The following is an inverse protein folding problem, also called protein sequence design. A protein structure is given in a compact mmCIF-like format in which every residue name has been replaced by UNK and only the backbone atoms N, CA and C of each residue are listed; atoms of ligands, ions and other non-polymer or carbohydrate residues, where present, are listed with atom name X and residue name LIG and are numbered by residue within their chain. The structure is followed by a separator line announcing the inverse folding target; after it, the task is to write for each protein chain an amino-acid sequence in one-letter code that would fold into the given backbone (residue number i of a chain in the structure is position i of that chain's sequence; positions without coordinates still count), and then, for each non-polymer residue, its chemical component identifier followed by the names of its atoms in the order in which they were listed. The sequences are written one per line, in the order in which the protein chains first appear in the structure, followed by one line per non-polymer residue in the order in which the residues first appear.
data_IF_488091520027
#
_entry.id   IF_488091520027
#
_cell.length_a   1.000
_cell.length_b   1.000
_cell.length_c   1.000
_cell.angle_alpha   90.00
_cell.angle_beta   90.00
_cell.angle_gamma   90.00
#
_symmetry.space_group_name_H-M   'P 1'
#
loop_
_entity.id
_entity.type
_entity.pdbx_description
1 polymer ?
#
# COMPACT_ATOMS: atom_id res chain seq x y z
N UNK A 1 6.88 -13.04 -14.72
CA UNK A 1 5.53 -13.28 -14.00
C UNK A 1 4.90 -12.59 -12.55
N UNK A 2 3.62 -11.82 -11.97
CA UNK A 2 3.30 -11.91 -11.34
C UNK A 2 1.83 -12.74 -11.19
N UNK A 3 1.65 -13.56 -10.25
CA UNK A 3 0.76 -14.30 -9.97
C UNK A 3 0.28 -14.08 -8.79
N UNK A 4 -1.38 -13.68 -8.75
CA UNK A 4 -2.14 -13.28 -7.65
C UNK A 4 -3.15 -14.61 -7.56
N UNK A 5 -2.62 -15.42 -6.56
CA UNK A 5 -3.44 -16.56 -6.43
C UNK A 5 -4.30 -16.70 -5.11
N UNK A 6 -5.80 -16.57 -5.62
CA UNK A 6 -6.79 -16.16 -4.98
C UNK A 6 -6.98 -17.57 -3.59
N UNK A 7 -7.17 -18.66 -3.98
CA UNK A 7 -7.80 -19.64 -3.68
C UNK A 7 -7.71 -20.82 -3.11
N UNK A 8 -5.95 -20.91 -3.55
CA UNK A 8 -5.77 -21.75 -3.75
C UNK A 8 -3.84 -22.08 -3.38
N UNK A 9 -2.93 -23.16 -3.71
CA UNK A 9 -1.57 -22.97 -3.26
C UNK A 9 -1.40 -24.24 -4.26
N UNK A 10 -1.55 -23.79 -5.75
CA UNK A 10 -1.50 -24.95 -6.61
C UNK A 10 -0.44 -24.67 -7.34
N UNK A 11 0.20 -23.47 -7.49
CA UNK A 11 1.33 -23.20 -8.03
C UNK A 11 2.84 -23.22 -7.68
N UNK A 12 2.96 -23.91 -6.19
CA UNK A 12 3.99 -24.33 -5.44
C UNK A 12 4.04 -25.83 -6.27
N UNK A 13 3.65 -25.94 -6.88
CA UNK A 13 4.39 -27.42 -8.13
C UNK A 13 5.22 -26.72 -8.98
N UNK A 14 5.49 -25.57 -9.23
CA UNK A 14 6.68 -25.15 -10.19
C UNK A 14 7.89 -25.04 -9.38
N UNK A 15 8.06 -25.14 -8.27
CA UNK A 15 9.23 -25.38 -7.05
C UNK A 15 10.02 -26.76 -7.64
N UNK A 16 9.06 -27.62 -7.82
CA UNK A 16 10.11 -28.96 -8.58
C UNK A 16 10.61 -28.93 -9.96
N UNK A 17 10.38 -27.86 -10.88
CA UNK A 17 10.99 -27.69 -12.04
C UNK A 17 12.00 -26.55 -11.72
N UNK A 18 13.47 -27.39 -12.47
CA UNK A 18 14.30 -26.86 -11.70
C UNK A 18 14.72 -24.93 -12.50
N UNK A 19 13.71 -24.69 -13.52
CA UNK A 19 13.71 -23.62 -14.39
C UNK A 19 13.16 -22.66 -13.11
N UNK A 20 12.78 -23.21 -12.47
CA UNK A 20 12.15 -22.08 -11.53
C UNK A 20 12.11 -22.21 -10.05
N UNK A 21 12.94 -23.38 -9.80
CA UNK A 21 13.83 -23.54 -8.15
C UNK A 21 14.52 -22.36 -7.55
N UNK A 22 15.38 -21.79 -8.44
CA UNK A 22 16.42 -20.39 -8.40
C UNK A 22 15.66 -18.85 -8.92
N UNK A 23 14.40 -19.37 -9.59
CA UNK A 23 14.14 -17.90 -9.87
C UNK A 23 12.13 -17.80 -9.74
N UNK A 24 12.08 -18.50 -8.25
CA UNK A 24 10.73 -18.03 -8.20
C UNK A 24 10.48 -18.01 -6.53
N UNK A 25 9.70 -16.45 -6.06
CA UNK A 25 9.57 -16.16 -4.73
C UNK A 25 7.73 -16.75 -4.86
N UNK A 26 7.33 -17.58 -3.56
CA UNK A 26 6.24 -17.79 -3.05
C UNK A 26 6.23 -16.82 -1.92
N UNK A 27 5.11 -16.08 -1.76
CA UNK A 27 4.23 -15.16 -0.27
C UNK A 27 3.22 -15.65 -0.19
N UNK A 28 3.12 -15.73 1.13
CA UNK A 28 2.05 -15.93 1.78
C UNK A 28 1.20 -14.97 2.50
N UNK A 29 0.17 -14.19 2.00
CA UNK A 29 -0.92 -13.25 2.40
C UNK A 29 -1.30 -13.63 3.45
N UNK A 30 -1.37 -12.78 4.95
CA UNK A 30 -1.84 -13.16 5.97
C UNK A 30 -1.58 -14.19 6.83
N UNK A 31 -0.32 -14.55 6.48
CA UNK A 31 0.78 -15.39 7.32
C UNK A 31 1.33 -14.87 7.82
N UNK A 32 1.97 -14.54 8.96
CA UNK A 32 3.18 -14.15 9.41
C UNK A 32 4.81 -14.71 9.67
N UNK A 33 3.95 -16.33 9.52
CA UNK A 33 5.31 -17.21 9.86
C UNK A 33 5.77 -17.96 9.04
N UNK A 34 5.29 -17.59 7.40
CA UNK A 34 5.53 -18.36 6.69
C UNK A 34 6.03 -17.00 5.23
N UNK A 35 7.05 -17.17 5.14
CA UNK A 35 7.50 -16.27 3.95
C UNK A 35 6.57 -14.76 4.43
N UNK A 36 6.67 -13.99 5.51
CA UNK A 36 6.02 -12.72 5.42
C UNK A 36 6.52 -11.59 4.72
N UNK A 37 5.74 -10.55 3.92
CA UNK A 37 5.81 -9.59 3.20
C UNK A 37 5.02 -8.70 4.27
N UNK A 38 5.49 -7.48 3.99
CA UNK A 38 5.16 -6.28 4.43
C UNK A 38 4.97 -4.82 3.20
N UNK A 39 3.68 -4.57 3.43
CA UNK A 39 3.13 -3.13 2.17
C UNK A 39 2.74 -2.56 3.40
N UNK A 40 3.64 -1.31 3.92
CA UNK A 40 2.93 -0.29 4.27
C UNK A 40 1.79 0.33 3.05
N UNK A 41 0.91 0.59 2.84
CA UNK A 41 -0.27 1.15 1.78
C UNK A 41 0.16 2.75 1.71
N UNK A 42 0.98 3.36 2.61
CA UNK A 42 0.80 4.53 2.49
C UNK A 42 2.34 5.06 1.92
N UNK A 43 3.21 3.85 1.43
CA UNK A 43 4.30 4.14 1.19
C UNK A 43 4.43 4.63 -0.57
N UNK A 44 4.89 6.42 -0.91
CA UNK A 44 5.07 6.66 -2.03
C UNK A 44 6.14 6.14 -2.47
N UNK A 45 5.99 5.37 -3.79
CA UNK A 45 7.01 5.08 -5.03
C UNK A 45 7.74 7.03 -5.24
N UNK A 46 9.11 6.78 -5.31
CA UNK A 46 9.34 7.42 -5.63
C UNK A 46 9.46 8.83 -7.14
N UNK A 47 9.21 9.64 -7.06
CA UNK A 47 8.69 10.65 -8.09
C UNK A 47 7.24 10.58 -8.09
N UNK A 48 6.74 9.60 -8.00
CA UNK A 48 4.89 9.69 -7.94
C UNK A 48 4.99 10.86 -6.46
N UNK A 49 3.47 11.96 -7.19
CA UNK A 49 3.45 12.71 -6.12
C UNK A 49 2.02 12.86 -5.29
N UNK A 50 2.58 12.51 -4.12
CA UNK A 50 1.53 12.09 -2.78
C UNK A 50 0.24 12.22 -2.86
N UNK A 51 -0.42 13.57 -3.89
CA UNK A 51 -2.00 13.33 -4.23
C UNK A 51 -2.36 12.55 -5.32
N UNK A 52 -1.69 12.15 -5.88
CA UNK A 52 -1.83 11.20 -7.12
C UNK A 52 -2.37 9.68 -6.02
N UNK A 53 -1.18 9.25 -5.43
CA UNK A 53 -1.28 8.28 -4.66
C UNK A 53 -2.54 8.17 -3.68
N UNK A 54 -2.96 9.08 -2.85
CA UNK A 54 -3.87 9.70 -2.23
C UNK A 54 -5.33 9.20 -3.02
N UNK A 55 -5.37 9.57 -4.02
CA UNK A 55 -6.29 9.71 -4.74
C UNK A 55 -6.70 7.76 -5.09
N UNK A 56 -5.74 6.89 -5.30
CA UNK A 56 -5.79 5.93 -5.37
C UNK A 56 -6.01 5.24 -3.97
N UNK A 57 -5.31 5.46 -3.27
CA UNK A 57 -5.65 5.27 -1.77
C UNK A 57 -7.74 5.53 -1.00
N UNK A 58 -8.04 6.65 -1.51
CA UNK A 58 -9.42 6.52 -1.43
C UNK A 58 -9.88 5.24 -2.73
N UNK A 59 -9.63 5.71 -3.96
CA UNK A 59 -9.87 4.65 -4.53
C UNK A 59 -9.97 2.85 -4.06
N UNK A 60 -8.98 2.95 -3.56
CA UNK A 60 -9.12 1.32 -2.56
C UNK A 60 -9.92 0.98 -1.82
N UNK A 61 -9.67 2.08 -0.69
CA UNK A 61 -10.43 1.83 0.63
C UNK A 61 -12.06 2.00 0.32
N UNK A 62 -12.62 2.75 -0.96
CA UNK A 62 -14.10 2.82 -1.62
C UNK A 62 -14.57 1.41 -1.91
N UNK A 63 -13.63 1.18 -3.04
CA UNK A 63 -13.65 -0.39 -3.12
C UNK A 63 -13.99 -1.44 -2.99
N UNK A 64 -12.82 -1.48 -1.70
CA UNK A 64 -12.79 -2.68 -0.56
C UNK A 64 -13.54 -2.71 0.46
N UNK A 65 -14.13 -2.08 1.28
CA UNK A 65 -14.98 -1.33 2.23
C UNK A 65 -16.17 -1.31 1.70
N UNK A 66 -16.66 -0.77 0.56
CA UNK A 66 -18.54 -0.24 -0.08
C UNK A 66 -18.32 0.51 1.03
N UNK A 67 -17.74 1.91 0.86
CA UNK A 67 -18.01 2.94 1.49
C UNK A 67 -18.92 3.75 1.11
N UNK A 68 -19.97 4.46 1.60
CA UNK A 68 -21.23 5.37 1.61
C UNK A 68 -21.53 6.58 2.15
N UNK A 69 -22.23 7.51 1.45
CA UNK A 69 -22.44 8.45 2.16
C UNK A 69 -21.49 9.51 2.27
N UNK A 70 -20.92 9.95 3.39
CA UNK A 70 -20.09 10.53 3.84
C UNK A 70 -18.83 10.60 4.22
N UNK A 71 -19.12 8.97 4.32
CA UNK A 71 -17.70 8.88 4.48
C UNK A 71 -16.14 8.17 3.39
N UNK A 72 -16.63 8.33 1.92
CA UNK A 72 -15.31 8.44 1.19
C UNK A 72 -14.74 9.91 1.57
N UNK A 73 -15.77 10.79 1.68
CA UNK A 73 -14.77 12.37 1.54
C UNK A 73 -14.62 12.36 3.11
N UNK A 74 -14.68 11.48 4.18
CA UNK A 74 -14.13 11.91 5.94
C UNK A 74 -12.88 10.83 5.23
N UNK A 75 -12.89 9.51 4.67
CA UNK A 75 -11.60 9.25 4.42
C UNK A 75 -10.45 9.93 3.60
N UNK A 76 -10.96 10.58 2.11
CA UNK A 76 -9.87 11.34 1.69
C UNK A 76 -9.24 12.64 2.40
N UNK A 77 -10.38 13.37 3.06
CA UNK A 77 -9.76 14.48 3.81
C UNK A 77 -8.68 13.74 5.49
N UNK A 78 -8.77 12.66 5.87
CA UNK A 78 -8.03 12.03 6.99
C UNK A 78 -6.74 12.02 6.18
N UNK A 79 -6.61 11.24 4.77
CA UNK A 79 -5.65 10.83 4.17
C UNK A 79 -4.60 11.99 3.76
N UNK A 80 -5.47 13.22 3.60
CA UNK A 80 -4.61 14.43 3.75
C UNK A 80 -3.86 15.09 4.80
N UNK A 81 -4.76 14.77 6.10
CA UNK A 81 -4.22 15.35 7.10
C UNK A 81 -3.21 14.06 7.28
N UNK A 82 -3.03 13.15 7.02
CA UNK A 82 -2.15 12.31 7.57
C UNK A 82 -0.62 12.18 7.43
N UNK A 83 -0.47 12.80 6.37
CA UNK A 83 0.47 13.04 5.53
C UNK A 83 1.42 14.38 5.60
N UNK A 84 0.51 15.34 5.80
CA UNK A 84 0.27 16.49 6.41
C UNK A 84 1.10 16.62 7.45
N UNK A 85 0.40 15.51 8.61
CA UNK A 85 1.40 15.92 9.86
C UNK A 85 2.42 15.03 9.91
N UNK A 86 2.58 13.86 8.67
CA UNK A 86 4.62 13.53 8.64
C UNK A 86 4.99 14.19 8.08
N UNK A 87 4.62 15.81 7.55
CA UNK A 87 5.98 16.53 6.90
C UNK A 87 5.85 16.28 5.45
N UNK A 88 4.53 16.16 4.75
CA UNK A 88 4.83 16.08 3.72
C UNK A 88 4.02 17.52 3.46
N UNK A 89 4.47 17.94 2.30
CA UNK A 89 3.99 19.25 1.65
C UNK A 89 2.89 18.56 0.17
N UNK A 90 1.82 18.76 0.36
CA UNK A 90 1.19 18.23 -0.76
C UNK A 90 0.75 19.05 -1.63
N UNK A 91 1.28 20.25 -1.91
CA UNK A 91 0.99 20.94 -3.05
C UNK A 91 2.53 21.13 -3.44
N UNK A 92 3.56 20.93 -3.24
CA UNK A 92 5.21 20.58 -3.65
C UNK A 92 4.97 18.99 -4.24
N UNK A 93 4.79 18.32 -3.62
CA UNK A 93 4.92 16.77 -3.36
C UNK A 93 6.07 16.42 -2.72
N UNK A 94 6.64 17.27 -1.94
CA UNK A 94 8.05 17.25 -1.00
C UNK A 94 8.24 16.65 0.18
N UNK A 95 8.46 15.83 0.30
CA UNK A 95 9.27 15.55 2.29
C UNK A 95 10.35 16.74 2.50
N UNK A 96 10.46 17.08 3.51
CA UNK A 96 12.27 17.59 3.81
C UNK A 96 13.04 16.82 3.90
N UNK A 97 12.87 15.44 4.48
CA UNK A 97 13.56 14.22 4.93
C UNK A 97 14.41 13.96 3.25
N UNK A 98 13.90 13.95 2.35
CA UNK A 98 14.07 13.44 1.07
C UNK A 98 14.63 14.59 0.06
N UNK A 99 14.89 15.82 0.41
CA UNK A 99 15.16 16.83 -0.05
C UNK A 99 16.82 16.85 0.27
N UNK A 100 17.30 16.52 1.45
CA UNK A 100 18.32 16.56 1.84
C UNK A 100 19.49 15.28 1.60
N UNK A 101 18.32 14.30 1.13
CA UNK A 101 19.26 12.78 0.46
C UNK A 101 19.56 12.70 -1.51
N UNK A 102 19.07 14.18 -1.93
CA UNK A 102 19.49 14.17 -3.14
C UNK A 102 20.83 14.34 -3.56
N UNK A 103 22.04 14.20 -2.55
CA UNK A 103 23.25 14.48 -2.83
C UNK A 103 24.33 13.22 -2.76
N UNK A 104 23.56 11.89 -2.42
CA UNK A 104 24.48 10.51 -2.59
C UNK A 104 23.41 9.68 -2.71
N UNK A 105 23.19 9.01 -4.19
CA UNK A 105 22.16 7.85 -4.34
C UNK A 105 23.13 6.52 -3.67
N UNK A 106 23.00 6.70 -2.50
CA UNK A 106 23.82 5.08 -1.63
C UNK A 106 22.40 3.99 -0.97
N UNK A 107 22.90 2.84 -2.04
CA UNK A 107 21.65 1.94 -1.64
C UNK A 107 21.37 1.55 -0.83
N UNK A 108 22.57 1.97 0.62
CA UNK A 108 22.88 1.38 1.77
C UNK A 108 21.60 2.63 2.42
N UNK A 109 21.15 3.98 2.00
CA UNK A 109 20.69 4.75 2.70
C UNK A 109 18.83 4.39 3.02
N UNK A 110 18.62 3.18 1.87
CA UNK A 110 16.74 3.00 1.53
C UNK A 110 16.85 2.32 3.65
N UNK A 111 17.70 1.84 3.89
CA UNK A 111 18.03 1.18 5.65
C UNK A 111 18.25 1.92 6.25
N UNK A 112 17.75 3.03 6.40
CA UNK A 112 17.43 4.11 7.60
C UNK A 112 16.34 4.16 8.23
N UNK A 113 16.11 3.94 9.51
CA UNK A 113 14.58 3.35 9.80
C UNK A 113 13.66 4.98 10.06
N UNK A 114 14.53 6.40 9.81
CA UNK A 114 13.96 7.15 9.73
C UNK A 114 12.96 7.48 8.44
N UNK A 115 13.66 6.77 7.24
CA UNK A 115 13.08 6.76 5.89
C UNK A 115 11.63 6.30 5.92
N UNK A 116 11.24 5.34 6.69
CA UNK A 116 9.97 4.93 6.87
C UNK A 116 9.22 5.45 8.21
N UNK A 117 9.71 6.47 8.83
CA UNK A 117 8.89 7.40 9.60
C UNK A 117 8.32 8.28 8.83
N UNK A 118 8.31 8.49 7.64
CA UNK A 118 8.15 9.96 6.71
C UNK A 118 6.88 9.52 6.47
N UNK A 119 6.39 8.19 6.32
CA UNK A 119 5.03 8.17 5.62
C UNK A 119 3.65 7.40 7.14
N UNK A 120 3.04 7.55 6.73
CA UNK A 120 1.60 7.18 7.64
C UNK A 120 1.70 5.52 7.73
N UNK A 121 0.91 5.28 9.00
CA UNK A 121 0.23 4.24 8.91
C UNK A 121 -1.23 4.38 9.06
N UNK A 122 -1.25 2.93 9.01
CA UNK A 122 -2.97 2.24 9.34
C UNK A 122 -3.95 2.60 10.42
N UNK A 123 -2.91 3.04 11.70
CA UNK A 123 -3.34 3.33 12.89
C UNK A 123 -3.18 4.85 12.79
N UNK A 124 -2.44 5.37 12.03
CA UNK A 124 -2.28 7.00 12.28
C UNK A 124 -3.61 7.50 11.63
N UNK A 125 -4.20 7.01 9.78
CA UNK A 125 -4.96 7.11 9.50
C UNK A 125 -6.67 6.84 10.65
N UNK A 126 -6.46 5.93 11.51
CA UNK A 126 -7.71 5.59 12.03
C UNK A 126 -7.91 6.59 12.86
N UNK A 127 -6.40 6.81 13.91
CA UNK A 127 -6.63 7.74 14.99
C UNK A 127 -7.27 9.38 14.49
N UNK A 128 -6.56 9.81 12.90
CA UNK A 128 -6.75 10.84 12.19
C UNK A 128 -8.63 10.84 11.99
N UNK A 129 -9.14 10.11 11.84
CA UNK A 129 -10.53 9.55 11.32
C UNK A 129 -11.10 9.67 12.63
N UNK A 130 -11.30 8.81 13.44
CA UNK A 130 -11.51 9.49 14.83
C UNK A 130 -11.76 10.34 15.87
N UNK A 131 -10.48 11.43 15.44
CA UNK A 131 -10.67 13.01 15.81
C UNK A 131 -11.58 13.93 14.81
N UNK A 132 -10.78 13.41 13.41
CA UNK A 132 -12.46 14.52 13.14
C UNK A 132 -13.19 14.21 12.84
N UNK A 133 -13.89 13.21 12.80
CA UNK A 133 -15.49 12.61 13.68
C UNK A 133 -15.66 13.26 14.70
N UNK A 134 -15.10 13.12 15.69
CA UNK A 134 -15.52 14.11 17.43
C UNK A 134 -15.13 15.41 16.60
N UNK A 135 -14.56 15.87 16.79
CA UNK A 135 -14.04 17.50 16.65
C UNK A 135 -14.49 18.06 15.29
N UNK A 136 -14.74 17.86 14.13
CA UNK A 136 -14.93 18.47 13.54
C UNK A 136 -16.39 18.35 12.25
N UNK A 137 -16.86 17.19 12.62
CA UNK A 137 -18.02 16.91 12.05
C UNK A 137 -19.34 17.09 12.62
N UNK A 138 -20.21 17.93 12.01
CA UNK A 138 -21.08 18.20 12.80
C UNK A 138 -22.63 17.61 12.48
N UNK A 139 -22.45 16.41 12.25
CA UNK A 139 -23.29 15.05 13.06
C UNK A 139 -23.42 14.79 14.33
N UNK A 140 -24.19 14.87 14.34
CA UNK A 140 -24.38 14.72 16.06
C UNK A 140 -25.57 13.19 16.29
N UNK A 141 -25.28 12.59 17.72
CA UNK A 141 -26.19 11.45 17.97
C UNK A 141 -25.82 10.28 17.10
N UNK A 142 -26.50 9.38 16.63
CA UNK A 142 -26.77 7.80 16.43
C UNK A 142 -25.78 8.25 14.94
N UNK A 143 -25.96 9.41 14.45
CA UNK A 143 -25.74 9.47 12.55
C UNK A 143 -24.10 9.19 13.01
N UNK A 144 -23.64 9.91 13.55
CA UNK A 144 -22.42 10.42 13.97
C UNK A 144 -21.53 9.12 14.11
N UNK A 145 -21.94 8.06 14.88
CA UNK A 145 -21.56 7.29 15.67
C UNK A 145 -21.86 6.07 14.76
N UNK A 146 -22.83 5.68 14.10
CA UNK A 146 -23.08 4.61 13.32
C UNK A 146 -21.65 4.71 12.02
N UNK A 147 -21.94 6.42 11.68
CA UNK A 147 -20.26 6.94 10.84
C UNK A 147 -18.94 6.38 10.98
N UNK A 148 -18.57 6.90 12.00
CA UNK A 148 -17.64 6.63 12.72
C UNK A 148 -17.10 5.10 13.14
N UNK A 149 -18.31 4.19 13.51
CA UNK A 149 -17.89 2.78 13.91
C UNK A 149 -17.99 1.82 12.93
N UNK A 150 -18.99 2.25 11.33
CA UNK A 150 -18.61 1.96 10.03
C UNK A 150 -17.03 1.94 9.64
N UNK A 151 -16.41 3.17 9.53
CA UNK A 151 -15.23 3.18 9.50
C UNK A 151 -14.22 2.69 10.19
N UNK A 152 -14.14 2.78 11.56
CA UNK A 152 -12.75 2.72 12.53
C UNK A 152 -13.31 0.89 11.96
N UNK A 153 -14.57 -0.07 12.41
CA UNK A 153 -14.48 -1.16 12.47
C UNK A 153 -13.67 -2.12 11.35
N UNK A 154 -13.79 -1.57 10.10
CA UNK A 154 -12.67 -1.80 8.69
C UNK A 154 -11.08 -1.25 8.98
N UNK A 155 -10.86 -0.26 9.12
CA UNK A 155 -10.04 -0.33 9.45
C UNK A 155 -8.87 -0.83 10.69
N UNK A 156 -10.04 -1.09 11.59
CA UNK A 156 -9.47 -1.86 13.09
C UNK A 156 -9.14 -3.50 12.52
N UNK A 157 -10.22 -4.25 11.63
CA UNK A 157 -9.52 -5.37 10.76
C UNK A 157 -8.64 -5.52 10.32
N UNK A 158 -8.30 -4.39 9.33
CA UNK A 158 -6.43 -4.65 8.94
C UNK A 158 -5.41 -4.05 9.81
N UNK A 159 -6.04 -3.70 10.96
CA UNK A 159 -4.65 -3.17 11.62
C UNK A 159 -4.19 -4.34 13.28
N UNK A 160 -4.88 -5.39 12.94
CA UNK A 160 -4.81 -6.70 14.08
C UNK A 160 -4.53 -7.93 13.57
N UNK A 161 -3.83 -9.00 14.14
CA UNK A 161 -3.52 -10.24 13.45
C UNK A 161 -2.51 -10.31 12.67
N UNK A 162 -2.07 -11.30 11.65
CA UNK A 162 -1.18 -11.11 10.65
C UNK A 162 -1.24 -10.32 9.31
N UNK A 163 -2.50 -9.80 9.38
CA UNK A 163 -2.97 -8.27 9.01
C UNK A 163 -2.16 -7.14 9.11
N UNK A 164 -2.62 -6.84 10.49
CA UNK A 164 -1.60 -6.03 10.98
C UNK A 164 -0.40 -5.63 10.99
N UNK A 165 0.20 -7.68 10.72
CA UNK A 165 1.81 -7.49 11.23
C UNK A 165 2.13 -6.82 9.47
N UNK A 166 1.19 -6.78 8.73
CA UNK A 166 1.48 -6.64 7.49
C UNK A 166 1.41 -5.22 6.30
N UNK A 167 0.17 -4.83 7.19
CA UNK A 167 -0.19 -3.20 6.70
C UNK A 167 -0.26 -2.17 7.48
N UNK A 168 0.07 -2.54 8.57
CA UNK A 168 -0.17 -1.38 9.96
C UNK A 168 1.70 -1.98 10.27
N UNK A 169 2.28 -1.04 9.24
CA UNK A 169 3.52 -1.09 9.58
C UNK A 169 4.59 -0.15 9.75
N UNK A 170 5.60 0.77 9.48
CA UNK A 170 6.40 1.17 8.91
C UNK A 170 7.57 0.76 7.81
N UNK A 171 7.20 -0.57 7.91
CA UNK A 171 8.46 -1.29 7.00
C UNK A 171 7.77 -1.36 5.74
N UNK A 172 8.18 -1.32 4.51
CA UNK A 172 7.66 -1.50 3.13
C UNK A 172 8.67 -2.67 2.19
N UNK A 173 7.92 -3.39 2.26
CA UNK A 173 8.80 -4.19 0.58
C UNK A 173 8.44 -3.43 -0.96
N UNK A 174 9.35 -3.33 -1.67
CA UNK A 174 9.57 -2.28 -2.41
C UNK A 174 9.00 -3.64 -3.37
N UNK A 175 8.45 -2.78 -4.19
CA UNK A 175 7.60 -3.29 -5.74
C UNK A 175 8.87 -3.74 -6.85
N UNK A 176 9.91 -3.29 -6.84
CA UNK A 176 10.76 -3.49 -7.87
C UNK A 176 11.59 -5.35 -7.05
N UNK A 177 11.32 -4.78 -6.28
CA UNK A 177 12.15 -6.36 -5.83
C UNK A 177 11.00 -7.66 -5.95
N UNK A 178 9.63 -7.42 -5.80
CA UNK A 178 8.36 -8.17 -5.89
C UNK A 178 8.35 -8.69 -7.68
N UNK A 179 9.10 -7.53 -8.63
CA UNK A 179 8.93 -7.54 -9.86
C UNK A 179 10.70 -7.99 -10.39
N UNK A 180 11.66 -8.53 -9.48
CA UNK A 180 12.54 -8.50 -10.25
C UNK A 180 12.90 -9.67 -10.17
N UNK A 181 11.91 -10.93 -9.93
CA UNK A 181 11.84 -12.28 -9.95
C UNK A 181 10.32 -12.49 -10.38
N UNK A 182 10.22 -13.99 -10.85
CA UNK A 182 8.42 -14.73 -10.97
C UNK A 182 8.42 -14.53 -9.65
N UNK A 183 6.84 -14.12 -9.12
CA UNK A 183 6.60 -14.26 -7.91
C UNK A 183 5.29 -14.61 -8.20
N UNK A 184 4.71 -15.49 -7.07
CA UNK A 184 3.81 -15.91 -6.71
C UNK A 184 2.95 -15.30 -5.16
N UNK A 185 1.87 -14.27 -5.42
CA UNK A 185 0.97 -14.12 -3.84
C UNK A 185 -0.24 -14.96 -3.61
N UNK A 186 0.15 -16.06 -2.58
CA UNK A 186 -1.13 -17.04 -1.80
C UNK A 186 -1.65 -15.89 -1.42
N UNK A 187 -2.86 -15.38 -1.48
CA UNK A 187 -3.75 -15.20 -0.42
C UNK A 187 -4.83 -16.14 0.27
N UNK A 188 -4.95 -17.41 0.11
CA UNK A 188 -5.64 -18.23 1.02
C UNK A 188 -6.02 -17.81 1.83
N UNK A 189 -5.40 -17.41 2.91
CA UNK A 189 -5.24 -17.14 4.16
C UNK A 189 -5.91 -15.40 4.69
N UNK A 190 -6.05 -14.86 3.70
CA UNK A 190 -7.19 -13.56 3.77
C UNK A 190 -9.25 -14.40 3.51
N UNK A 191 -8.94 -14.31 4.38
CA UNK A 191 -10.49 -15.55 4.50
C UNK A 191 -11.58 -14.49 4.28
N UNK A 192 -11.47 -13.10 3.90
CA UNK A 192 -12.45 -11.68 4.03
C UNK A 192 -12.02 -11.10 2.37
N UNK A 193 -13.51 -11.22 1.78
CA UNK A 193 -13.20 -10.92 0.64
C UNK A 193 -13.00 -9.34 0.39
N UNK A 194 -13.13 -8.25 1.10
CA UNK A 194 -12.70 -7.19 1.54
C UNK A 194 -11.27 -6.66 1.48
N UNK A 195 -10.99 -7.54 2.49
CA UNK A 195 -9.24 -7.85 2.88
C UNK A 195 -8.36 -8.35 1.16
N UNK A 196 -9.45 -9.10 0.57
CA UNK A 196 -8.48 -9.41 -1.00
C UNK A 196 -8.32 -8.71 -2.15
N UNK A 197 -9.37 -7.77 -1.80
CA UNK A 197 -9.77 -6.95 -2.87
C UNK A 197 -8.81 -5.13 -2.59
N UNK A 198 -8.76 -5.37 -1.02
CA UNK A 198 -7.93 -4.27 -0.81
C UNK A 198 -6.32 -4.53 -0.95
N UNK A 199 -6.45 -5.59 -1.00
CA UNK A 199 -4.48 -6.11 -1.17
C UNK A 199 -3.99 -6.49 -2.91
N UNK A 200 -5.33 -6.12 -3.32
CA UNK A 200 -5.08 -6.69 -5.04
C UNK A 200 -4.73 -5.47 -5.57
N UNK A 201 -6.09 -4.38 -5.05
CA UNK A 201 -5.87 -3.13 -5.41
C UNK A 201 -4.74 -2.23 -4.39
N UNK A 202 -3.77 -2.55 -3.19
CA UNK A 202 -2.94 -2.07 -3.59
C UNK A 202 -2.08 -2.39 -4.18
N UNK A 203 -1.27 -3.91 -4.66
CA UNK A 203 -0.17 -4.00 -5.27
C UNK A 203 -0.37 -3.44 -6.92
N UNK A 204 -1.38 -3.26 -7.31
CA UNK A 204 -2.06 -2.72 -8.67
C UNK A 204 -1.61 -1.32 -8.80
N UNK A 205 -1.94 -1.05 -7.34
CA UNK A 205 -1.58 0.59 -7.69
C UNK A 205 -0.02 0.76 -7.75
N UNK A 206 0.67 -0.04 -6.55
CA UNK A 206 2.06 0.07 -6.40
C UNK A 206 2.55 -0.35 -7.76
N UNK A 207 1.98 -1.15 -8.76
CA UNK A 207 3.13 -1.49 -10.07
C UNK A 207 2.69 -0.22 -10.74
N UNK A 208 1.36 0.02 -11.14
CA UNK A 208 1.28 1.40 -11.85
C UNK A 208 2.29 2.64 -11.56
N UNK A 209 2.24 2.94 -10.48
CA UNK A 209 3.04 3.93 -9.96
C UNK A 209 4.54 3.57 -9.94
N UNK A 210 4.85 2.53 -9.83
CA UNK A 210 6.36 2.00 -9.99
C UNK A 210 6.77 2.05 -11.98
N UNK A 211 5.57 1.53 -12.91
CA UNK A 211 5.51 1.71 -14.35
C UNK A 211 5.49 3.46 -14.69
N UNK A 212 4.88 4.07 -14.24
CA UNK A 212 5.08 5.70 -14.32
C UNK A 212 5.82 5.94 -14.42
N UNK A 213 7.33 5.58 -12.74
CA UNK A 213 8.64 5.95 -12.98
C UNK A 213 9.48 5.68 -14.30
N UNK A 214 8.67 4.80 -14.44
CA UNK A 214 10.14 4.16 -15.63
C UNK A 214 9.54 4.28 -16.98
N UNK A 215 8.28 5.09 -17.27
CA UNK A 215 7.86 5.37 -18.67
C UNK A 215 8.85 6.46 -18.99
N UNK A 216 9.43 6.59 -20.46
CA UNK A 216 9.95 7.51 -21.23
C UNK A 216 9.50 8.83 -21.28
N UNK A 217 8.10 9.22 -21.47
CA UNK A 217 7.70 10.18 -21.34
C UNK A 217 7.62 10.92 -20.13
N UNK A 218 7.36 10.48 -18.74
CA UNK A 218 7.99 10.76 -17.78
C UNK A 218 9.26 11.33 -17.12
N UNK A 219 9.94 10.20 -17.81
CA UNK A 219 11.37 10.31 -17.90
C UNK A 219 12.64 9.75 -19.12
N UNK A 220 12.71 10.84 -19.78
CA UNK A 220 13.25 10.65 -21.01
C UNK A 220 14.72 9.80 -21.08
N UNK A 221 15.25 9.47 -19.90
CA UNK A 221 16.60 8.82 -19.95
C UNK A 221 16.21 7.63 -19.70
N UNK A 222 15.08 7.12 -19.59
CA UNK A 222 14.55 5.58 -19.80
C UNK A 222 14.07 4.94 -21.02
N UNK A 223 15.22 3.68 -21.88
CA UNK A 223 14.53 3.85 -22.78
C UNK A 223 14.04 2.50 -23.03
N UNK A 224 13.11 2.76 -24.11
CA UNK A 224 11.65 1.74 -24.32
C UNK A 224 12.41 0.43 -24.24
N UNK A 225 12.05 -0.93 -23.02
CA UNK A 225 12.46 -2.06 -22.55
C UNK A 225 11.25 -3.11 -23.34
N UNK A 226 10.25 -2.43 -23.86
CA UNK A 226 9.22 -3.95 -24.19
C UNK A 226 8.38 -4.45 -23.24
N UNK A 227 8.07 -5.35 -23.05
CA UNK A 227 6.68 -5.93 -22.07
C UNK A 227 7.75 -6.32 -21.35
N UNK A 228 7.70 -6.21 -19.77
CA UNK A 228 8.76 -6.52 -18.86
C UNK A 228 7.85 -7.41 -18.05
N UNK A 229 6.69 -7.56 -17.94
CA UNK A 229 5.69 -8.35 -17.07
C UNK A 229 4.49 -8.52 -16.82
N UNK A 230 4.46 -10.03 -16.90
CA UNK A 230 2.86 -10.49 -17.16
C UNK A 230 2.24 -10.90 -15.93
N UNK A 231 0.95 -10.45 -15.34
CA UNK A 231 0.30 -10.38 -14.35
C UNK A 231 -1.04 -11.33 -15.00
N UNK A 232 -1.34 -12.43 -14.06
CA UNK A 232 -2.33 -13.58 -13.73
C UNK A 232 -3.17 -13.60 -12.74
#
# INVERSE_FOLDING_TARGET
FLVLESAKRDYRQLLADEIFKSNLNIFTIGDATVSPIRFNPFYIQEGVHPLVHIDYLKAIFNASFSLYGPMPSIVEKCLHAVYIKKGWDLTTGIHPHFLNSKKEYDEDKYNYPEHYYCFPTLTDLKNEIDRYIKTELDYKGELRDNIRTAIIVRLESLCVGAKGLMFNTHDFFTIDKLLSKNTILEMENLADDDDKAFFVGLILVLISEYRQKENPAVNPGMGNKGLRHFMV
#
